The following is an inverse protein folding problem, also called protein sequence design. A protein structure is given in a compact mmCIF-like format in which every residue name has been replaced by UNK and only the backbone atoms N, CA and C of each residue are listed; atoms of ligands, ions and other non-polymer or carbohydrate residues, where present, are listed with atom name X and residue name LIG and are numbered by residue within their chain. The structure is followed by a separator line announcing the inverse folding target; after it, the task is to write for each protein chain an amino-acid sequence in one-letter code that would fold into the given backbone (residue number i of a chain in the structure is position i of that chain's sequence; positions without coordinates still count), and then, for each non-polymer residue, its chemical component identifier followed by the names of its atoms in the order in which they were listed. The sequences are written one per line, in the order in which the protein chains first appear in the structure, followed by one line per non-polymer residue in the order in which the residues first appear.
data_IF_059064205512
#
_entry.id   IF_059064205512
#
_cell.length_a   1.000
_cell.length_b   1.000
_cell.length_c   1.000
_cell.angle_alpha   90.00
_cell.angle_beta   90.00
_cell.angle_gamma   90.00
#
_symmetry.space_group_name_H-M   'P 1'
#
loop_
_entity.id
_entity.type
_entity.pdbx_description
1 polymer ?
#
# COMPACT_ATOMS: atom_id res chain seq x y z
N UNK A 1 -6.96 1.40 -7.28
CA UNK A 1 -8.11 0.30 -5.98
C UNK A 1 -9.39 0.00 -6.88
N UNK A 2 -9.78 -1.05 -6.51
CA UNK A 2 -10.52 -2.24 -6.67
C UNK A 2 -11.92 -1.80 -6.58
N UNK A 3 -12.18 -0.55 -6.93
CA UNK A 3 -13.60 -0.26 -6.39
C UNK A 3 -15.39 -0.68 -6.60
N UNK A 4 -14.99 -1.49 -8.16
CA UNK A 4 -16.04 -1.93 -8.20
C UNK A 4 -16.29 -3.28 -9.00
N UNK A 5 -15.24 -3.95 -9.65
CA UNK A 5 -15.32 -5.26 -9.93
C UNK A 5 -13.71 -6.06 -9.38
N UNK A 6 -14.02 -7.03 -8.24
CA UNK A 6 -13.37 -7.79 -7.80
C UNK A 6 -13.27 -9.14 -8.28
N UNK A 7 -12.45 -9.50 -9.69
CA UNK A 7 -12.43 -10.57 -10.27
C UNK A 7 -11.18 -11.04 -9.93
N UNK A 8 -10.77 -12.35 -9.64
CA UNK A 8 -9.96 -13.30 -9.70
C UNK A 8 -8.70 -13.00 -10.90
N UNK A 9 -9.14 -12.38 -11.77
CA UNK A 9 -8.21 -12.14 -13.08
C UNK A 9 -7.40 -10.58 -12.34
N UNK A 10 -8.53 -9.90 -11.97
CA UNK A 10 -7.57 -8.74 -12.07
C UNK A 10 -6.79 -8.67 -10.38
N UNK A 11 -7.11 -9.52 -9.30
CA UNK A 11 -6.63 -9.81 -8.04
C UNK A 11 -5.21 -10.40 -8.45
N UNK A 12 -4.94 -11.17 -9.13
CA UNK A 12 -3.51 -11.92 -9.46
C UNK A 12 -2.97 -11.16 -10.40
N UNK A 13 -3.33 -10.03 -11.27
CA UNK A 13 -2.47 -9.61 -12.07
C UNK A 13 -1.96 -8.13 -11.42
N UNK A 14 -3.21 -7.96 -9.87
CA UNK A 14 -2.79 -6.89 -8.96
C UNK A 14 -1.99 -7.74 -7.40
N UNK A 15 -1.48 -8.78 -7.76
CA UNK A 15 -1.18 -9.39 -6.62
C UNK A 15 -0.03 -8.47 -5.63
N UNK A 16 0.91 -8.20 -5.90
CA UNK A 16 1.87 -7.37 -5.06
C UNK A 16 1.59 -6.11 -4.65
N UNK A 17 0.29 -5.15 -5.23
CA UNK A 17 -0.44 -4.48 -4.53
C UNK A 17 -1.84 -4.75 -3.25
N UNK A 18 -1.73 -6.29 -3.43
CA UNK A 18 -2.54 -6.42 -2.95
C UNK A 18 -1.92 -6.82 -1.50
N UNK A 19 -0.56 -7.47 -1.38
CA UNK A 19 -0.04 -8.10 0.01
C UNK A 19 0.71 -6.87 0.46
N UNK A 20 1.20 -5.13 -0.11
CA UNK A 20 1.54 -4.43 0.30
C UNK A 20 0.63 -3.77 1.15
N UNK A 21 -0.93 -3.78 0.68
CA UNK A 21 -2.31 -3.60 1.14
C UNK A 21 -2.79 -4.16 2.68
N UNK A 22 -2.00 -5.65 2.54
CA UNK A 22 -1.94 -6.63 3.58
C UNK A 22 -1.34 -6.05 4.91
N UNK A 23 0.07 -5.75 4.64
CA UNK A 23 1.32 -5.09 5.00
C UNK A 23 0.78 -3.96 5.90
N UNK A 24 0.39 -3.28 5.12
CA UNK A 24 -0.47 -1.74 5.52
C UNK A 24 -1.61 -2.13 6.36
N UNK A 25 -2.59 -3.67 6.90
CA UNK A 25 -3.58 -3.60 7.81
C UNK A 25 -3.03 -4.21 8.66
N UNK A 26 -1.94 -5.02 9.03
CA UNK A 26 -1.97 -6.03 9.76
C UNK A 26 -0.21 -6.66 10.01
N UNK A 27 0.30 -6.53 11.13
CA UNK A 27 1.29 -6.62 11.28
C UNK A 27 1.88 -7.64 12.81
N UNK A 28 1.95 -8.85 12.40
CA UNK A 28 2.68 -10.26 13.30
C UNK A 28 0.87 -10.41 13.77
N UNK A 29 -0.30 -9.88 13.20
CA UNK A 29 -1.84 -9.98 13.45
C UNK A 29 -2.43 -9.46 14.29
N UNK A 30 -1.79 -7.96 14.50
CA UNK A 30 -2.22 -6.87 15.30
C UNK A 30 -2.76 -6.09 14.15
N UNK A 31 -3.47 -5.28 14.22
CA UNK A 31 -4.37 -4.57 13.30
C UNK A 31 -3.60 -3.14 13.79
N UNK A 32 -2.70 -2.48 12.46
CA UNK A 32 -2.36 -1.08 12.32
C UNK A 32 -3.08 -0.20 11.77
N UNK A 33 -3.76 -0.67 10.52
CA UNK A 33 -4.67 0.45 9.97
C UNK A 33 -6.07 -0.33 9.79
N UNK A 34 -7.34 0.78 9.66
CA UNK A 34 -8.23 0.15 9.11
C UNK A 34 -9.14 1.03 7.87
N UNK A 35 -8.52 2.90 8.28
CA UNK A 35 -9.35 3.34 7.17
C UNK A 35 -8.56 3.12 5.70
N UNK A 36 -8.90 2.88 4.35
CA UNK A 36 -8.79 2.54 3.20
C UNK A 36 -8.57 3.83 2.90
N UNK A 37 -9.03 5.00 3.31
CA UNK A 37 -8.33 5.93 2.47
C UNK A 37 -6.57 5.91 2.99
N UNK A 38 -6.36 6.23 4.23
CA UNK A 38 -5.18 5.91 4.98
C UNK A 38 -4.14 4.68 4.15
N UNK A 39 -4.79 3.37 4.12
CA UNK A 39 -4.29 2.20 3.50
C UNK A 39 -3.21 2.73 2.18
N UNK A 40 -4.30 2.95 1.80
CA UNK A 40 -3.96 2.98 -0.13
C UNK A 40 -3.21 4.33 -0.25
N UNK A 41 -3.09 5.67 0.82
CA UNK A 41 -2.20 6.48 0.43
C UNK A 41 -0.65 5.91 0.95
N UNK A 42 -0.62 5.01 1.98
CA UNK A 42 0.78 4.71 2.79
C UNK A 42 1.24 3.64 1.88
N UNK A 43 0.41 2.79 1.06
CA UNK A 43 0.58 1.87 -0.10
C UNK A 43 1.51 2.43 -1.35
N UNK A 44 0.63 3.66 -1.98
CA UNK A 44 0.96 4.27 -2.85
C UNK A 44 2.44 4.93 -3.01
N UNK A 45 2.65 5.86 -1.25
CA UNK A 45 4.03 6.17 -1.26
C UNK A 45 5.33 4.74 -0.94
N UNK A 46 5.07 3.76 -0.86
CA UNK A 46 5.36 2.76 -0.97
C UNK A 46 6.22 2.20 -2.26
N UNK A 47 5.68 2.84 -3.53
CA UNK A 47 5.40 2.15 -4.92
C UNK A 47 6.31 3.44 -5.13
N UNK A 48 6.61 4.76 -4.78
CA UNK A 48 7.55 5.52 -4.86
C UNK A 48 8.63 5.38 -3.88
N UNK A 49 9.69 4.27 -3.99
CA UNK A 49 10.98 3.93 -3.42
C UNK A 49 11.85 5.46 -3.91
N UNK A 50 11.68 6.49 -3.65
CA UNK A 50 12.84 7.73 -3.26
C UNK A 50 13.41 7.32 -2.01
N UNK A 51 14.61 7.49 -1.58
CA UNK A 51 15.33 6.75 -0.93
C UNK A 51 14.91 8.15 0.14
N UNK A 52 14.43 7.79 0.97
CA UNK A 52 13.83 8.84 2.59
C UNK A 52 15.43 9.79 3.03
N UNK A 53 16.39 9.03 2.32
CA UNK A 53 18.09 9.94 2.42
C UNK A 53 18.52 11.31 1.39
N UNK A 54 17.52 11.76 0.82
CA UNK A 54 17.62 13.09 -0.32
C UNK A 54 16.72 14.18 0.34
N UNK A 55 15.60 13.52 0.95
CA UNK A 55 15.25 14.92 2.05
C UNK A 55 15.99 15.66 3.19
N UNK A 56 17.00 15.90 3.05
CA UNK A 56 17.68 17.20 4.24
C UNK A 56 18.43 17.76 3.71
N UNK A 57 18.56 18.20 2.39
CA UNK A 57 19.18 18.76 1.36
C UNK A 57 18.73 19.51 0.51
N UNK A 58 17.93 21.00 0.83
CA UNK A 58 17.87 22.04 -0.16
C UNK A 58 16.81 22.81 0.76
N UNK A 59 17.75 24.27 1.58
CA UNK A 59 17.51 25.19 2.13
C UNK A 59 16.56 25.29 3.41
#
# INVERSE_FOLDING_TARGET
MLRKNVEKRHLYDNLDLVMLTLDEICDDGIILETDPILITQRVQLRQDDIPLGEQTVSQ
#
